data_IF_473370753965
#
_entry.id   IF_473370753965
#
_cell.length_a   1.000
_cell.length_b   1.000
_cell.length_c   1.000
_cell.angle_alpha   90.00
_cell.angle_beta   90.00
_cell.angle_gamma   90.00
#
_symmetry.space_group_name_H-M   'P 1'
#
loop_
_entity.id
_entity.type
_entity.pdbx_description
1 polymer ?
#
# COMPACT_ATOMS: atom_id res chain seq x y z
N UNK A 1 22.05 -15.08 -35.04
CA UNK A 1 21.82 -16.26 -34.55
C UNK A 1 21.50 -17.40 -33.78
N UNK A 2 20.90 -16.47 -32.39
CA UNK A 2 20.35 -17.22 -31.05
C UNK A 2 19.34 -18.17 -31.13
N UNK A 3 19.49 -19.29 -31.49
CA UNK A 3 18.83 -20.36 -31.59
C UNK A 3 17.57 -20.19 -30.22
N UNK A 4 16.32 -19.70 -30.48
CA UNK A 4 15.51 -19.84 -29.28
C UNK A 4 15.62 -21.20 -29.21
N UNK A 5 15.76 -22.00 -27.68
CA UNK A 5 15.66 -22.93 -27.06
C UNK A 5 14.00 -23.28 -27.27
N UNK A 6 13.29 -23.27 -27.51
CA UNK A 6 11.99 -23.64 -26.92
C UNK A 6 12.07 -25.18 -25.80
N UNK A 7 12.12 -24.46 -24.68
CA UNK A 7 12.30 -25.55 -23.61
C UNK A 7 10.72 -25.99 -23.93
N UNK A 8 10.13 -27.38 -24.34
CA UNK A 8 8.96 -27.42 -23.99
C UNK A 8 8.88 -28.11 -22.36
N UNK A 9 7.75 -27.06 -21.72
CA UNK A 9 8.00 -26.90 -20.42
C UNK A 9 7.29 -28.27 -20.03
N UNK A 10 7.99 -29.08 -19.42
CA UNK A 10 8.10 -30.34 -19.04
C UNK A 10 6.32 -30.26 -17.93
N UNK A 11 5.83 -31.56 -17.93
CA UNK A 11 4.70 -31.50 -16.97
C UNK A 11 4.55 -31.39 -15.54
N UNK A 12 5.58 -31.84 -15.38
CA UNK A 12 5.99 -31.73 -13.33
C UNK A 12 6.57 -30.39 -13.29
N UNK A 13 7.05 -29.61 -13.87
CA UNK A 13 7.48 -28.15 -13.84
C UNK A 13 6.27 -26.90 -13.34
N UNK A 14 5.08 -27.16 -14.13
CA UNK A 14 4.02 -26.84 -14.20
C UNK A 14 3.44 -27.10 -12.59
N UNK A 15 3.53 -28.38 -12.69
CA UNK A 15 2.86 -29.33 -11.25
C UNK A 15 4.04 -28.70 -9.74
N UNK A 16 5.53 -28.59 -10.50
CA UNK A 16 6.38 -28.16 -9.44
C UNK A 16 6.32 -26.80 -9.01
N UNK A 17 5.85 -25.68 -9.88
CA UNK A 17 5.72 -24.22 -9.69
C UNK A 17 4.37 -23.68 -8.95
N UNK A 18 3.51 -25.01 -9.52
CA UNK A 18 2.30 -24.44 -8.58
C UNK A 18 2.10 -24.78 -7.17
N UNK A 19 2.91 -25.65 -6.75
CA UNK A 19 2.97 -26.63 -5.13
C UNK A 19 3.98 -25.23 -4.36
N UNK A 20 5.05 -25.22 -5.05
CA UNK A 20 5.99 -24.06 -4.23
C UNK A 20 5.19 -22.91 -3.90
N UNK A 21 4.45 -22.44 -5.14
CA UNK A 21 3.47 -21.75 -4.99
C UNK A 21 2.53 -21.40 -3.95
N UNK A 22 1.87 -22.35 -4.02
CA UNK A 22 0.69 -22.71 -2.63
C UNK A 22 1.39 -22.77 -1.80
N UNK A 23 2.17 -23.63 -1.36
CA UNK A 23 2.61 -23.79 -0.24
C UNK A 23 3.93 -22.21 0.12
N UNK A 24 4.23 -21.98 -0.52
CA UNK A 24 4.96 -20.41 0.06
C UNK A 24 4.03 -19.51 0.24
N UNK A 25 2.53 -19.05 -0.59
CA UNK A 25 1.60 -18.85 0.09
C UNK A 25 0.55 -19.26 1.21
N UNK A 26 0.63 -20.40 1.28
CA UNK A 26 -0.14 -20.79 3.01
C UNK A 26 0.93 -20.81 4.33
N UNK A 27 2.02 -20.63 3.70
CA UNK A 27 2.80 -20.61 4.95
C UNK A 27 3.49 -18.95 4.96
N UNK A 28 3.14 -17.83 4.20
CA UNK A 28 3.29 -16.50 4.47
C UNK A 28 1.93 -15.91 5.33
N UNK A 29 0.47 -16.55 4.65
CA UNK A 29 -1.04 -16.43 5.16
C UNK A 29 -0.25 -17.24 6.63
N UNK A 30 0.47 -17.42 6.91
CA UNK A 30 0.44 -18.13 8.16
C UNK A 30 0.76 -17.50 9.20
N UNK A 31 1.73 -16.62 9.08
CA UNK A 31 2.69 -15.59 9.50
C UNK A 31 3.42 -16.33 10.17
N UNK A 32 3.27 -17.61 10.57
CA UNK A 32 4.49 -18.21 11.54
C UNK A 32 5.87 -17.92 11.55
N UNK A 33 6.76 -17.75 9.73
CA UNK A 33 7.88 -17.92 9.68
C UNK A 33 7.68 -16.04 8.72
N UNK A 34 8.70 -15.23 8.94
CA UNK A 34 8.78 -13.99 8.36
C UNK A 34 8.89 -14.07 6.40
N UNK A 35 8.20 -13.36 5.81
CA UNK A 35 7.37 -13.96 4.53
C UNK A 35 8.69 -13.34 3.83
N UNK A 36 9.35 -12.74 4.00
CA UNK A 36 10.65 -12.52 3.17
C UNK A 36 11.72 -14.13 2.93
N UNK A 37 11.93 -14.31 4.27
CA UNK A 37 12.26 -15.92 3.67
C UNK A 37 11.69 -16.68 3.13
N UNK A 38 10.08 -16.92 3.42
CA UNK A 38 9.58 -17.74 2.32
C UNK A 38 9.49 -17.41 1.05
N UNK A 39 9.50 -16.10 0.65
CA UNK A 39 9.41 -15.47 -0.98
C UNK A 39 10.34 -16.06 -1.54
N UNK A 40 12.07 -15.48 -0.65
CA UNK A 40 13.11 -15.98 -1.29
C UNK A 40 13.45 -17.32 -1.16
N UNK A 41 13.17 -18.39 -0.32
CA UNK A 41 12.94 -20.12 -0.81
C UNK A 41 12.74 -20.44 -2.00
N UNK A 42 10.87 -19.95 -1.84
CA UNK A 42 10.61 -20.13 -3.10
C UNK A 42 10.98 -19.69 -4.32
N UNK A 43 11.50 -18.75 -4.25
CA UNK A 43 12.23 -17.98 -5.89
C UNK A 43 13.64 -19.08 -5.92
N UNK A 44 14.34 -19.12 -4.81
CA UNK A 44 15.27 -20.09 -4.89
C UNK A 44 15.32 -21.31 -5.64
N UNK A 45 14.04 -22.07 -5.00
CA UNK A 45 13.47 -23.47 -5.13
C UNK A 45 13.31 -23.07 -6.61
N UNK A 46 12.13 -22.41 -7.51
CA UNK A 46 12.21 -21.61 -8.94
C UNK A 46 13.07 -21.82 -9.91
N UNK A 47 14.15 -21.08 -9.56
CA UNK A 47 15.84 -20.72 -10.01
C UNK A 47 16.97 -22.48 -10.13
N UNK A 48 16.57 -23.07 -8.86
CA UNK A 48 17.52 -24.49 -8.64
C UNK A 48 16.73 -25.55 -9.49
N UNK A 49 14.95 -25.72 -9.11
CA UNK A 49 14.47 -26.63 -10.12
C UNK A 49 14.27 -26.48 -11.95
N UNK A 50 15.19 -25.27 -12.43
CA UNK A 50 14.75 -24.74 -13.76
C UNK A 50 13.72 -24.54 -14.13
N UNK A 51 12.87 -23.69 -13.79
CA UNK A 51 11.89 -23.16 -13.61
C UNK A 51 12.18 -22.05 -14.25
N UNK A 52 12.59 -21.17 -13.53
CA UNK A 52 13.11 -19.92 -14.17
C UNK A 52 14.45 -19.74 -14.24
N UNK A 53 15.16 -19.15 -14.72
CA UNK A 53 16.60 -19.13 -15.77
C UNK A 53 17.18 -17.79 -14.55
N UNK A 54 18.24 -18.00 -13.93
CA UNK A 54 18.78 -17.26 -13.25
C UNK A 54 19.23 -15.67 -13.63
N UNK A 55 19.59 -15.38 -15.20
CA UNK A 55 19.76 -13.98 -15.97
C UNK A 55 17.83 -13.60 -15.83
N UNK A 56 17.06 -14.97 -16.39
CA UNK A 56 15.40 -14.02 -16.31
C UNK A 56 14.95 -13.65 -15.52
N UNK A 57 15.20 -14.36 -13.73
CA UNK A 57 15.18 -13.90 -12.85
C UNK A 57 15.69 -12.75 -12.39
N UNK A 58 16.74 -11.83 -12.72
CA UNK A 58 17.31 -10.39 -12.45
C UNK A 58 16.03 -9.82 -13.70
N UNK A 59 16.55 -10.08 -15.23
CA UNK A 59 16.51 -8.77 -15.94
C UNK A 59 15.14 -8.75 -16.39
N UNK A 60 14.55 -9.78 -15.99
CA UNK A 60 13.09 -9.75 -16.42
C UNK A 60 11.99 -9.94 -15.49
N UNK A 61 12.17 -10.70 -14.72
CA UNK A 61 11.06 -10.80 -13.15
C UNK A 61 10.65 -10.19 -12.23
N UNK A 62 12.33 -9.10 -11.50
CA UNK A 62 12.46 -8.29 -10.70
C UNK A 62 12.16 -7.00 -11.25
N UNK A 63 11.05 -6.61 -10.66
CA UNK A 63 10.92 -5.12 -10.91
C UNK A 63 11.42 -4.12 -10.56
N UNK A 64 12.86 -3.88 -10.82
CA UNK A 64 13.71 -2.36 -10.40
C UNK A 64 13.01 -1.26 -9.79
N UNK A 65 12.62 -0.88 -10.93
CA UNK A 65 12.09 0.43 -10.51
C UNK A 65 11.12 0.43 -9.44
N UNK A 66 10.57 -0.48 -8.92
CA UNK A 66 9.46 -0.71 -7.85
C UNK A 66 10.30 -0.88 -6.71
N UNK A 67 11.34 -1.77 -6.85
CA UNK A 67 12.03 -1.65 -5.94
C UNK A 67 13.18 -0.49 -5.57
N UNK A 68 13.69 0.27 -6.59
CA UNK A 68 14.19 1.53 -6.21
C UNK A 68 12.99 2.85 -5.98
N UNK A 69 11.61 2.64 -6.71
CA UNK A 69 10.63 3.69 -5.63
C UNK A 69 11.08 3.55 -4.32
N UNK A 70 10.70 2.21 -3.78
CA UNK A 70 10.47 2.04 -2.63
C UNK A 70 11.50 2.11 -1.81
N UNK A 71 12.73 1.93 -2.01
CA UNK A 71 13.78 2.47 -0.97
C UNK A 71 14.22 4.06 -1.26
N UNK A 72 13.74 4.35 -2.30
CA UNK A 72 13.98 5.85 -2.29
C UNK A 72 12.68 6.96 -1.14
N UNK A 73 11.68 6.36 -1.41
CA UNK A 73 10.44 6.83 -0.48
C UNK A 73 10.86 6.43 0.98
N UNK A 74 11.39 5.42 1.15
CA UNK A 74 11.94 4.90 2.56
C UNK A 74 12.89 5.39 3.31
N UNK A 75 14.19 5.55 2.41
CA UNK A 75 15.05 6.58 3.35
C UNK A 75 14.88 8.01 3.09
N UNK A 76 13.92 8.71 2.04
CA UNK A 76 13.43 9.86 2.30
C UNK A 76 12.96 10.22 3.73
N UNK A 77 11.73 9.11 3.85
CA UNK A 77 10.62 9.84 4.78
C UNK A 77 12.01 9.66 6.34
N UNK A 78 12.63 8.31 6.18
CA UNK A 78 13.52 7.78 7.02
C UNK A 78 14.49 9.27 7.63
N UNK A 79 15.02 10.23 6.82
CA UNK A 79 15.73 11.35 7.23
C UNK A 79 14.50 12.51 8.08
N UNK A 80 13.02 12.26 7.12
CA UNK A 80 12.48 13.11 7.69
C UNK A 80 12.14 13.13 8.78
N UNK A 81 11.61 11.61 9.35
CA UNK A 81 11.42 11.02 10.80
C UNK A 81 12.15 11.90 11.92
N UNK A 82 13.27 11.55 11.50
CA UNK A 82 14.54 12.53 12.60
C UNK A 82 14.25 13.93 13.17
N UNK A 83 13.27 14.44 12.07
CA UNK A 83 13.47 15.95 12.62
C UNK A 83 12.27 15.86 13.66
N UNK A 84 11.39 15.22 13.85
CA UNK A 84 10.46 15.09 14.27
C UNK A 84 9.34 15.93 14.14
N UNK A 85 9.21 16.29 12.62
CA UNK A 85 8.02 16.84 12.07
C UNK A 85 6.78 16.28 12.06
N UNK A 86 6.28 15.07 11.53
CA UNK A 86 5.50 14.07 11.93
C UNK A 86 5.00 14.20 13.04
N UNK A 87 5.41 14.14 14.34
CA UNK A 87 4.92 14.21 15.56
C UNK A 87 4.43 15.95 15.93
N UNK A 88 5.41 16.76 15.77
CA UNK A 88 4.75 17.71 15.59
C UNK A 88 3.55 18.34 14.97
N UNK A 89 3.08 17.76 13.73
CA UNK A 89 2.04 17.64 12.84
C UNK A 89 0.82 16.89 13.64
N UNK A 90 1.27 16.22 14.11
CA UNK A 90 -0.14 15.02 14.87
C UNK A 90 -0.03 15.89 16.13
N UNK A 91 0.95 16.00 17.26
CA UNK A 91 0.15 17.03 18.10
C UNK A 91 -0.15 18.25 17.80
N UNK A 92 -0.18 18.80 16.89
CA UNK A 92 -1.13 19.82 16.51
C UNK A 92 -2.32 20.19 16.01
N UNK A 93 -2.38 18.73 14.73
CA UNK A 93 -3.86 18.35 13.95
C UNK A 93 -4.11 18.41 15.42
N UNK A 94 -3.66 17.26 16.47
CA UNK A 94 -4.93 16.86 17.61
C UNK A 94 -5.66 18.10 18.57
N UNK A 95 -4.16 18.78 18.69
CA UNK A 95 -4.83 20.39 19.38
C UNK A 95 -5.89 21.43 18.65
N UNK A 96 -5.03 21.31 17.11
CA UNK A 96 -6.89 22.14 16.74
C UNK A 96 -8.27 21.52 16.86
N UNK A 97 -8.02 20.03 17.55
CA UNK A 97 -9.71 19.45 17.79
C UNK A 97 -9.97 20.20 19.17
N UNK A 98 -9.31 20.87 19.93
CA UNK A 98 -9.88 21.89 20.99
C UNK A 98 -10.34 21.09 22.03
N UNK A 99 -9.85 19.59 22.53
CA UNK A 99 -9.77 18.40 23.48
C UNK A 99 -11.24 17.73 22.85
N UNK A 100 -12.04 17.90 21.56
CA UNK A 100 -13.02 17.10 21.79
C UNK A 100 -12.54 15.88 20.90
N UNK A 101 -12.58 14.48 21.49
CA UNK A 101 -12.57 13.32 21.16
C UNK A 101 -12.70 12.99 20.16
N UNK A 102 -14.03 13.44 19.24
CA UNK A 102 -14.65 12.92 18.44
C UNK A 102 -14.41 13.60 16.93
N UNK A 103 -13.57 15.13 17.10
CA UNK A 103 -12.84 16.09 16.10
C UNK A 103 -11.40 15.56 15.78
N UNK A 104 -10.61 14.50 17.44
CA UNK A 104 -9.84 14.37 17.45
C UNK A 104 -9.56 13.11 16.41
N UNK A 105 -10.34 12.56 16.57
CA UNK A 105 -10.73 10.93 15.78
C UNK A 105 -10.18 11.38 13.99
N UNK A 106 -11.07 12.12 13.77
CA UNK A 106 -11.08 12.95 12.42
C UNK A 106 -10.32 13.20 12.10
N UNK A 107 -9.95 14.43 12.67
CA UNK A 107 -9.24 14.99 12.14
C UNK A 107 -7.21 14.09 11.82
N UNK A 108 -6.83 13.16 12.87
CA UNK A 108 -5.80 12.14 13.02
C UNK A 108 -6.08 11.26 11.70
N UNK A 109 -7.24 10.90 11.34
CA UNK A 109 -7.66 10.40 10.27
C UNK A 109 -7.38 10.72 9.00
N UNK A 110 -8.07 12.44 9.18
CA UNK A 110 -7.42 12.69 7.77
C UNK A 110 -6.19 12.80 7.69
N UNK A 111 -5.17 13.32 8.74
CA UNK A 111 -3.61 13.65 8.73
C UNK A 111 -2.99 12.27 8.21
N UNK A 112 -3.31 10.70 8.70
CA UNK A 112 -3.06 9.60 8.18
C UNK A 112 -3.63 9.83 6.93
N UNK A 113 -4.91 9.65 6.67
CA UNK A 113 -4.75 9.90 4.82
C UNK A 113 -3.96 10.43 4.16
N UNK A 114 -3.91 11.53 4.33
CA UNK A 114 -2.61 12.22 3.64
C UNK A 114 -1.46 12.11 3.63
N UNK A 115 -0.68 11.48 4.88
CA UNK A 115 0.21 11.13 5.37
C UNK A 115 0.80 9.52 4.49
N UNK A 116 -0.38 8.52 4.18
CA UNK A 116 -0.46 7.52 3.46
C UNK A 116 -0.56 7.92 2.03
N UNK A 117 -1.06 9.10 1.57
CA UNK A 117 -1.23 9.00 0.75
C UNK A 117 -0.10 9.45 -0.46
N UNK A 118 1.49 9.96 0.25
CA UNK A 118 2.64 10.13 -0.01
C UNK A 118 3.78 9.77 0.48
N UNK A 119 3.22 8.85 1.75
CA UNK A 119 3.91 8.13 2.27
C UNK A 119 3.61 6.47 2.06
N UNK A 120 4.34 5.62 2.35
CA UNK A 120 3.87 3.89 2.29
C UNK A 120 2.82 3.99 3.53
N UNK A 121 1.93 2.63 3.57
CA UNK A 121 1.23 3.13 4.31
C UNK A 121 1.78 2.24 5.87
N UNK A 122 2.91 1.17 5.34
CA UNK A 122 3.26 1.05 6.80
C UNK A 122 4.44 1.95 7.73
N UNK A 123 5.13 2.95 6.80
CA UNK A 123 5.77 3.92 7.55
C UNK A 123 4.71 4.45 7.81
N UNK A 124 3.78 5.24 7.34
CA UNK A 124 2.76 6.06 7.84
C UNK A 124 1.82 5.40 9.43
N UNK A 125 1.30 4.21 9.42
CA UNK A 125 0.89 3.89 10.61
C UNK A 125 1.79 3.76 11.59
N UNK A 126 3.43 3.28 11.49
CA UNK A 126 4.51 3.59 12.40
C UNK A 126 4.47 4.53 13.11
N UNK A 127 4.23 5.75 12.03
CA UNK A 127 4.41 7.01 12.49
C UNK A 127 3.63 7.52 13.57
N UNK A 128 2.53 7.73 12.94
CA UNK A 128 1.14 7.97 13.44
C UNK A 128 0.77 7.52 14.80
N UNK A 129 1.01 6.02 14.87
CA UNK A 129 0.01 4.82 15.83
C UNK A 129 0.93 5.37 17.32
N UNK A 130 1.95 5.20 17.32
CA UNK A 130 2.50 5.55 18.49
C UNK A 130 2.11 7.04 19.37
N UNK A 131 2.16 8.10 18.51
CA UNK A 131 1.63 9.31 18.96
C UNK A 131 -0.41 9.68 19.30
N UNK A 132 -0.66 8.82 18.28
CA UNK A 132 -2.16 8.47 18.61
C UNK A 132 -2.29 7.92 20.23
N UNK A 133 -1.62 7.04 20.57
CA UNK A 133 -1.72 5.81 22.26
C UNK A 133 -1.17 6.73 22.55
N UNK A 134 0.00 8.04 22.60
CA UNK A 134 0.20 8.79 23.51
C UNK A 134 -0.76 9.82 23.73
N UNK A 135 -1.17 10.79 22.79
CA UNK A 135 -2.37 11.26 23.07
C UNK A 135 -3.88 10.96 23.68
N UNK A 136 -3.72 9.55 23.34
CA UNK A 136 -5.03 8.82 24.11
C UNK A 136 -5.10 8.51 25.45
N UNK A 137 -3.75 8.37 25.70
CA UNK A 137 -3.19 8.16 26.98
C UNK A 137 -2.94 9.65 27.75
N UNK A 138 -2.51 10.55 27.23
CA UNK A 138 -2.74 11.70 27.85
C UNK A 138 -3.91 12.43 28.26
N UNK A 139 -5.16 11.88 27.52
CA UNK A 139 -6.61 12.52 27.60
C UNK A 139 -7.43 10.98 28.73
N UNK A 140 -6.82 10.51 28.82
CA UNK A 140 -7.29 8.93 29.99
C UNK A 140 -8.15 8.46 28.82
N UNK A 141 -8.09 8.02 27.68
CA UNK A 141 -9.32 7.40 26.33
C UNK A 141 -8.48 6.23 25.76
N UNK A 142 -9.69 5.44 25.49
CA UNK A 142 -9.27 4.15 24.86
C UNK A 142 -8.55 4.34 23.73
N UNK A 143 -7.85 3.61 23.32
CA UNK A 143 -6.71 4.19 22.03
C UNK A 143 -7.39 3.60 20.69
N UNK A 144 -7.79 2.40 20.95
CA UNK A 144 -8.74 1.24 20.00
C UNK A 144 -9.13 2.05 19.07
N UNK A 145 -10.70 2.56 19.42
CA UNK A 145 -11.21 3.24 18.13
C UNK A 145 -10.79 4.36 17.24
N UNK A 146 -9.10 4.77 17.67
CA UNK A 146 -8.58 5.87 16.76
C UNK A 146 -7.75 5.46 16.27
N UNK A 147 -7.32 3.99 16.42
CA UNK A 147 -5.99 3.03 15.85
C UNK A 147 -7.01 2.25 14.74
N UNK A 148 -8.18 1.67 14.92
CA UNK A 148 -8.42 1.11 13.86
C UNK A 148 -9.26 2.03 12.80
N UNK A 149 -9.44 3.31 13.10
CA UNK A 149 -9.46 4.20 12.01
C UNK A 149 -8.88 4.42 11.44
N UNK A 150 -7.65 4.79 11.94
CA UNK A 150 -6.24 4.76 11.30
C UNK A 150 -6.28 4.07 10.16
N UNK A 151 -5.62 3.05 10.66
CA UNK A 151 -5.80 1.36 9.66
C UNK A 151 -6.52 2.07 8.48
N UNK A 152 -8.01 1.66 9.19
CA UNK A 152 -8.85 1.94 7.67
C UNK A 152 -8.92 2.72 6.45
N UNK A 153 -8.29 4.36 7.45
CA UNK A 153 -8.36 5.45 6.61
C UNK A 153 -6.66 5.32 5.76
N UNK A 154 -5.70 4.69 6.39
CA UNK A 154 -4.70 4.63 5.97
C UNK A 154 -4.75 4.02 4.40
N UNK A 155 -5.29 2.65 4.14
CA UNK A 155 -5.29 1.59 3.44
C UNK A 155 -5.63 2.91 2.34
N UNK A 156 -7.06 3.42 2.84
CA UNK A 156 -7.84 4.02 1.80
C UNK A 156 -6.83 5.19 1.53
N UNK A 157 -6.61 6.05 2.50
CA UNK A 157 -5.48 7.03 1.75
C UNK A 157 -4.27 6.78 0.91
N UNK A 158 -3.75 6.05 1.12
CA UNK A 158 -3.16 5.18 0.38
C UNK A 158 -2.96 4.52 -0.97
N UNK A 159 -4.57 4.72 -1.04
CA UNK A 159 -5.04 3.92 -2.30
C UNK A 159 -4.89 5.14 -3.41
N UNK A 160 -4.95 6.39 -2.82
CA UNK A 160 -5.16 7.48 -3.96
C UNK A 160 -4.06 8.10 -4.32
N UNK A 161 -2.93 7.79 -4.27
CA UNK A 161 -1.73 7.47 -4.94
C UNK A 161 -0.92 6.92 -5.82
N UNK A 162 -0.16 6.97 -6.90
CA UNK A 162 1.32 5.98 -6.97
C UNK A 162 2.07 5.58 -5.93
N UNK A 163 2.34 6.57 -5.14
CA UNK A 163 3.23 5.60 -4.44
C UNK A 163 2.60 5.71 -2.53
N UNK A 164 1.81 5.98 -2.46
CA UNK A 164 0.99 5.85 -1.25
C UNK A 164 0.55 4.33 -0.76
N UNK A 165 0.86 3.11 -1.35
CA UNK A 165 0.92 1.97 -1.62
C UNK A 165 1.25 0.87 -2.11
N UNK A 166 2.72 -0.18 -1.98
CA UNK A 166 3.28 -0.69 -3.11
C UNK A 166 2.19 -1.44 -4.04
N UNK A 167 1.19 -2.07 -4.04
CA UNK A 167 0.01 -2.38 -5.16
C UNK A 167 0.38 -1.32 -6.33
N UNK A 168 -0.12 -0.34 -6.10
CA UNK A 168 -0.04 1.19 -7.06
C UNK A 168 1.16 1.16 -7.42
N UNK A 169 2.28 1.45 -7.18
CA UNK A 169 3.09 1.34 -7.27
C UNK A 169 3.61 0.13 -8.23
N UNK A 170 3.50 -0.97 -8.12
CA UNK A 170 3.55 -1.99 -9.00
C UNK A 170 2.87 -2.33 -10.50
N UNK A 171 1.10 -1.48 -9.91
CA UNK A 171 0.69 -1.10 -10.99
C UNK A 171 0.49 -0.17 -12.01
N UNK A 172 0.85 0.73 -11.41
CA UNK A 172 1.11 1.90 -12.09
C UNK A 172 2.87 2.11 -13.31
N UNK A 173 3.41 1.14 -12.64
CA UNK A 173 4.85 0.87 -13.74
C UNK A 173 4.67 -0.27 -14.30
N UNK A 174 3.70 -1.32 -13.84
CA UNK A 174 3.20 -2.38 -14.95
C UNK A 174 2.25 -1.99 -16.31
N UNK A 175 1.22 -1.15 -15.73
CA UNK A 175 0.53 0.28 -16.91
C UNK A 175 1.13 0.74 -17.59
N UNK A 176 2.20 1.56 -16.56
CA UNK A 176 2.56 2.45 -17.08
C UNK A 176 2.10 3.95 -17.22
N UNK A 177 1.44 4.16 -16.16
CA UNK A 177 0.87 5.14 -15.46
C UNK A 177 1.90 5.87 -14.90
N UNK A 178 1.59 7.39 -14.92
CA UNK A 178 1.95 8.47 -14.03
C UNK A 178 1.17 8.90 -13.17
N UNK A 179 2.32 9.47 -12.09
CA UNK A 179 1.37 9.86 -10.66
C UNK A 179 0.11 11.00 -11.53
N UNK A 180 0.64 11.46 -12.02
CA UNK A 180 -1.15 12.32 -12.47
C UNK A 180 -2.07 11.47 -12.50
N UNK A 181 -2.01 10.75 -13.34
CA UNK A 181 -3.38 9.47 -13.61
C UNK A 181 -3.66 9.00 -12.41
N UNK A 182 -2.81 8.42 -11.64
CA UNK A 182 -3.91 8.12 -9.94
C UNK A 182 -4.20 8.85 -9.28
N UNK A 183 -3.97 10.30 -9.92
CA UNK A 183 -4.59 11.90 -9.22
C UNK A 183 -6.11 11.72 -9.84
N UNK A 184 -5.88 11.73 -10.88
CA UNK A 184 -7.04 12.17 -11.57
C UNK A 184 -8.47 10.85 -11.68
N UNK A 185 -7.62 9.45 -11.63
CA UNK A 185 -8.33 7.98 -12.21
C UNK A 185 -8.54 7.62 -10.48
N UNK A 186 -7.93 7.79 -9.89
CA UNK A 186 -7.81 7.04 -8.29
C UNK A 186 -8.33 7.89 -7.17
N UNK A 187 -7.82 9.01 -7.46
CA UNK A 187 -7.99 9.36 -6.22
C UNK A 187 -9.75 11.07 -5.65
N UNK A 188 -10.65 11.15 -6.71
CA UNK A 188 -11.78 11.07 -6.95
C UNK A 188 -12.86 10.19 -6.10
N UNK A 189 -12.76 9.10 -6.30
CA UNK A 189 -13.33 7.75 -5.64
C UNK A 189 -12.90 7.39 -4.48
N UNK A 190 -11.65 7.56 -3.67
CA UNK A 190 -10.80 7.73 -2.82
C UNK A 190 -11.06 8.69 -1.61
N UNK A 191 -11.38 10.15 -2.29
CA UNK A 191 -11.79 11.27 -1.61
C UNK A 191 -13.00 10.80 -0.71
N UNK A 192 -14.22 10.29 -1.86
CA UNK A 192 -15.68 9.83 -1.24
C UNK A 192 -15.90 8.74 -0.52
N UNK A 193 -14.43 7.88 -0.19
CA UNK A 193 -14.80 6.29 0.47
C UNK A 193 -14.15 7.33 2.07
N UNK A 194 -13.27 8.17 2.00
CA UNK A 194 -12.35 8.23 2.92
C UNK A 194 -13.49 9.68 3.27
N UNK A 195 -14.64 10.14 2.96
CA UNK A 195 -15.48 11.05 3.50
C UNK A 195 -16.54 10.12 4.34
N UNK A 196 -17.09 9.06 3.54
CA UNK A 196 -18.21 7.82 3.82
C UNK A 196 -17.34 7.14 5.35
N UNK A 197 -15.93 6.81 5.21
CA UNK A 197 -15.70 6.30 6.53
C UNK A 197 -15.60 6.93 7.49
N UNK A 198 -15.01 7.99 7.21
CA UNK A 198 -15.34 9.05 8.42
C UNK A 198 -16.50 9.27 8.98
N UNK A 199 -17.35 9.41 8.36
CA UNK A 199 -18.57 9.24 8.98
C UNK A 199 -19.17 8.29 9.40
N UNK A 200 -18.80 7.57 8.74
CA UNK A 200 -19.32 6.19 9.87
C UNK A 200 -18.72 5.96 10.69
N UNK A 201 -17.01 6.05 10.81
CA UNK A 201 -17.16 6.19 12.03
C UNK A 201 -17.05 7.05 12.86
N UNK A 202 -17.13 7.99 13.02
CA UNK A 202 -18.25 9.09 13.53
C UNK A 202 -19.02 8.47 14.25
N UNK A 203 -20.16 7.98 13.73
CA UNK A 203 -20.97 7.47 14.01
C UNK A 203 -21.36 6.53 15.00
N UNK A 204 -20.59 5.52 14.48
CA UNK A 204 -19.80 4.29 15.39
C UNK A 204 -19.30 4.59 16.53
N UNK A 205 -18.37 5.14 16.63
CA UNK A 205 -17.45 5.76 17.88
C UNK A 205 -18.03 6.67 18.50
N UNK A 206 -18.69 7.90 18.74
CA UNK A 206 -19.35 9.02 19.21
C UNK A 206 -19.45 8.85 20.14
N UNK A 207 -20.34 7.54 20.66
CA UNK A 207 -20.81 7.18 21.55
C UNK A 207 -19.88 6.49 22.94
N UNK A 208 -18.93 6.15 22.30
CA UNK A 208 -17.70 5.53 22.99
C UNK A 208 -16.79 6.55 23.34
N UNK A 209 -16.82 7.68 23.06
CA UNK A 209 -15.71 8.80 23.09
C UNK A 209 -15.78 9.62 23.91
N UNK A 210 -15.81 9.75 25.72
CA UNK A 210 -16.23 10.88 26.32
C UNK A 210 -14.39 11.23 27.33
N UNK A 211 -14.59 12.19 27.29
CA UNK A 211 -13.74 12.74 28.13
C UNK A 211 -13.43 14.08 29.22
N UNK A 212 -13.54 13.69 30.28
CA UNK A 212 -13.28 14.59 31.33
C UNK A 212 -12.68 15.98 30.85
N UNK A 213 -13.00 17.17 31.31
CA UNK A 213 -12.84 18.61 30.98
C UNK A 213 -11.33 18.87 31.11
N UNK A 214 -11.47 18.15 32.16
CA UNK A 214 -9.78 18.33 33.19
C UNK A 214 -8.75 17.64 32.20
N UNK A 215 -9.03 16.61 31.05
CA UNK A 215 -7.79 16.35 30.21
C UNK A 215 -7.83 16.67 29.06
N UNK A 216 -9.27 17.63 28.82
CA UNK A 216 -8.85 18.07 27.83
C UNK A 216 -7.66 19.36 27.73
N UNK A 217 -7.53 19.92 28.58
CA UNK A 217 -6.45 20.89 28.79
C UNK A 217 -5.45 20.35 28.88
N UNK A 218 -4.81 19.42 29.51
CA UNK A 218 -3.75 18.83 29.54
C UNK A 218 -3.09 18.42 27.91
N UNK A 219 -3.70 18.04 26.63
CA UNK A 219 -3.04 17.99 25.73
C UNK A 219 -3.11 19.78 25.43
N UNK A 220 -4.42 20.39 25.67
CA UNK A 220 -3.47 21.93 24.64
C UNK A 220 -2.17 22.90 25.56
N UNK A 221 -1.78 22.58 26.70
CA UNK A 221 -1.12 23.11 27.60
C UNK A 221 0.60 22.52 27.10
N UNK A 222 0.27 20.80 26.33
CA UNK A 222 1.69 20.72 25.83
C UNK A 222 2.38 21.85 24.73
N UNK A 223 3.46 21.55 24.38
CA UNK A 223 4.16 22.56 23.57
C UNK A 223 4.06 21.91 22.68
N UNK A 224 4.21 21.59 21.73
CA UNK A 224 3.92 21.02 20.28
C UNK A 224 5.42 21.03 19.51
N UNK A 225 5.52 22.59 20.05
CA UNK A 225 7.53 22.26 19.49
C UNK A 225 8.75 21.73 19.75
N UNK A 226 7.85 21.36 21.39
CA UNK A 226 9.41 20.07 21.81
C UNK A 226 9.11 19.29 21.40
N UNK A 227 8.20 18.77 20.16
CA UNK A 227 8.60 17.20 19.53
C UNK A 227 9.18 17.74 18.15
N UNK A 228 10.01 18.90 17.94
CA UNK A 228 10.89 19.39 17.05
C UNK A 228 12.27 18.94 17.46
N UNK A 229 12.83 17.79 16.70
CA UNK A 229 13.90 17.66 17.55
C UNK A 229 15.28 18.48 16.78
N UNK A 230 15.21 18.62 15.45
CA UNK A 230 15.81 19.61 14.67
C UNK A 230 15.14 20.09 13.58
N UNK A 231 15.05 22.07 14.01
CA UNK A 231 14.27 22.71 12.79
C UNK A 231 15.05 22.82 12.18
N UNK A 232 16.70 22.79 12.31
CA UNK A 232 16.99 23.24 10.73
C UNK A 232 16.88 21.61 9.50
N UNK A 233 16.98 20.78 10.22
CA UNK A 233 16.56 19.63 9.46
C UNK A 233 14.86 19.55 9.10
N UNK A 234 13.80 19.98 10.15
CA UNK A 234 12.67 19.91 9.70
C UNK A 234 12.48 20.81 8.06
N UNK A 235 12.98 22.01 8.24
CA UNK A 235 12.75 23.13 7.08
C UNK A 235 13.98 22.39 6.02
N UNK A 236 14.68 21.48 5.57
CA UNK A 236 15.39 20.98 4.76
C UNK A 236 14.12 20.13 4.41
N UNK A 237 13.86 19.02 5.45
CA UNK A 237 13.15 17.76 4.99
C UNK A 237 11.41 18.31 4.54
N UNK A 238 11.15 19.56 4.71
CA UNK A 238 9.52 20.14 4.22
C UNK A 238 10.37 20.44 3.09
N UNK A 239 11.13 20.95 2.39
CA UNK A 239 11.93 21.72 1.31
C UNK A 239 11.95 20.58 0.34
N UNK A 240 12.43 19.67 0.70
CA UNK A 240 13.05 18.78 -0.13
C UNK A 240 11.88 17.50 -0.52
N UNK A 241 10.98 17.36 0.35
CA UNK A 241 9.64 16.62 0.14
C UNK A 241 8.94 16.91 -0.65
N UNK A 242 8.49 18.31 -0.54
CA UNK A 242 7.61 19.27 -1.61
C UNK A 242 8.66 19.57 -2.60
N UNK A 243 10.14 19.36 -2.89
CA UNK A 243 10.34 19.24 -4.60
C UNK A 243 10.49 18.04 -4.97
N UNK A 244 10.35 16.29 -4.38
CA UNK A 244 9.98 15.65 -4.40
C UNK A 244 8.47 15.12 -4.80
N UNK A 245 7.83 15.45 -4.59
CA UNK A 245 5.91 15.65 -4.88
C UNK A 245 5.96 16.41 -6.33
N UNK A 246 6.43 17.68 -6.40
CA UNK A 246 6.81 18.26 -7.37
C UNK A 246 7.36 17.47 -8.40
N UNK A 247 8.64 16.58 -8.08
CA UNK A 247 8.91 15.81 -9.55
C UNK A 247 7.91 14.22 -9.36
N UNK A 248 7.50 14.24 -8.91
CA UNK A 248 6.29 13.63 -8.95
C UNK A 248 4.96 13.66 -10.16
N UNK A 249 4.53 14.88 -9.87
CA UNK A 249 4.00 15.57 -10.72
C UNK A 249 3.84 15.83 -12.27
N UNK A 250 5.55 16.61 -12.31
CA UNK A 250 6.33 16.63 -13.76
C UNK A 250 7.19 15.59 -13.69
N UNK A 251 6.81 14.69 -13.46
CA UNK A 251 8.24 13.37 -14.07
C UNK A 251 7.71 13.22 -15.43
N UNK A 252 6.63 12.98 -16.06
CA UNK A 252 5.93 12.61 -17.09
C UNK A 252 6.14 13.41 -17.84
N UNK A 253 6.45 15.05 -18.07
CA UNK A 253 6.89 15.84 -18.99
C UNK A 253 8.12 16.09 -19.18
N UNK A 254 9.55 15.60 -17.98
CA UNK A 254 10.51 15.31 -18.19
C UNK A 254 11.24 14.30 -18.64
N UNK A 255 10.35 13.19 -19.02
CA UNK A 255 10.59 11.77 -19.32
C UNK A 255 11.27 11.26 -18.06
N UNK A 256 11.66 11.20 -16.83
CA UNK A 256 11.77 10.76 -15.95
C UNK A 256 11.18 9.67 -14.99
N UNK A 257 11.58 8.36 -14.69
CA UNK A 257 11.19 7.50 -13.81
C UNK A 257 10.81 7.86 -12.70
N UNK A 258 9.65 7.80 -12.06
CA UNK A 258 9.66 7.76 -10.44
C UNK A 258 10.15 7.37 -9.26
N UNK A 259 10.85 6.37 -9.96
CA UNK A 259 12.02 5.97 -8.93
C UNK A 259 13.02 6.84 -8.65
N UNK A 260 13.85 7.15 -10.21
CA UNK A 260 14.61 8.36 -9.74
C UNK A 260 14.08 9.46 -9.19
N UNK A 261 13.05 9.99 -9.24
CA UNK A 261 12.84 11.03 -8.64
C UNK A 261 12.58 10.45 -7.07
N UNK A 262 12.22 9.52 -6.58
CA UNK A 262 12.47 9.35 -5.33
C UNK A 262 13.87 8.96 -4.75
N UNK A 263 14.60 8.29 -5.51
CA UNK A 263 15.79 8.50 -5.12
C UNK A 263 16.64 9.69 -5.13
N UNK A 264 16.66 10.82 -5.98
CA UNK A 264 17.20 12.26 -6.40
C UNK A 264 16.50 12.80 -4.95
N UNK A 265 15.13 12.42 -4.16
CA UNK A 265 15.31 13.40 -3.47
C UNK A 265 15.51 12.95 -2.27
N UNK A 266 15.51 11.22 -2.01
CA UNK A 266 15.95 10.89 -0.61
C UNK A 266 17.49 11.26 -0.66
N UNK A 267 18.76 10.98 -1.79
CA UNK A 267 19.77 11.57 -1.95
C UNK A 267 20.00 12.80 -1.55
N UNK A 268 19.41 13.66 -1.95
CA UNK A 268 19.32 15.42 -1.86
C UNK A 268 19.20 15.88 -0.11
N UNK A 269 18.32 15.08 0.05
CA UNK A 269 17.80 15.13 1.64
C UNK A 269 19.03 14.45 2.48
N UNK A 270 19.82 13.54 2.17
CA UNK A 270 20.68 12.66 2.69
C UNK A 270 21.91 14.07 3.14
N UNK A 271 22.27 14.25 1.37
CA UNK A 271 23.02 15.15 1.45
C UNK A 271 23.30 16.59 2.13
N UNK A 272 22.57 17.02 2.25
CA UNK A 272 21.93 18.75 2.82
C UNK A 272 21.34 18.33 4.45
N UNK A 273 21.23 16.88 4.66
CA UNK A 273 20.27 16.85 5.83
C UNK A 273 21.05 15.89 7.39
N UNK A 274 22.05 15.26 6.72
CA UNK A 274 22.66 14.53 7.58
C UNK A 274 24.11 14.47 7.44
N UNK A 275 24.54 13.95 8.74
CA UNK A 275 26.38 14.19 8.62
C UNK A 275 26.55 12.37 8.36
N UNK A 276 27.62 12.50 7.96
CA UNK A 276 28.43 11.16 7.30
C UNK A 276 28.30 9.92 8.34
N UNK A 277 28.29 9.60 9.46
CA UNK A 277 27.81 8.96 10.24
C UNK A 277 26.62 8.25 10.64
N UNK A 278 25.62 9.24 10.14
CA UNK A 278 24.56 9.58 10.20
C UNK A 278 23.48 8.72 9.29
N UNK A 279 24.69 8.43 7.86
CA UNK A 279 23.77 7.72 6.34
C UNK A 279 23.87 6.72 7.35
N UNK A 280 24.51 5.44 7.80
CA UNK A 280 24.18 4.24 8.17
C UNK A 280 23.18 4.38 9.04
N UNK A 281 22.75 5.01 9.91
CA UNK A 281 21.25 5.00 10.50
C UNK A 281 20.37 5.23 9.26
N UNK A 282 20.43 6.01 8.22
CA UNK A 282 19.47 6.00 7.50
C UNK A 282 19.40 4.95 6.64
N UNK A 283 20.32 4.27 6.12
CA UNK A 283 20.28 2.81 5.52
C UNK A 283 19.69 1.58 6.71
N UNK A 284 19.31 1.73 7.74
CA UNK A 284 18.62 0.93 9.16
C UNK A 284 17.46 1.38 9.00
N UNK A 285 17.06 2.99 8.53
CA UNK A 285 15.03 2.82 8.33
C UNK A 285 14.62 2.07 7.13
N UNK A 286 15.56 1.78 6.27
CA UNK A 286 15.13 0.79 5.59
C UNK A 286 14.13 -0.26 5.58
N UNK A 287 13.12 -0.76 5.41
CA UNK A 287 12.98 -1.91 5.43
C UNK A 287 13.40 -3.43 4.83
N UNK A 288 14.69 -3.86 4.81
CA UNK A 288 15.37 -4.65 3.82
C UNK A 288 14.27 -6.14 4.29
N UNK A 289 13.42 -6.79 4.84
CA UNK A 289 12.60 -7.65 4.96
C UNK A 289 11.40 -7.43 3.74
N UNK A 290 11.02 -6.29 3.93
CA UNK A 290 9.70 -6.23 2.14
C UNK A 290 10.62 -5.94 1.27
N UNK A 291 12.11 -5.34 0.93
CA UNK A 291 12.77 -4.92 -0.12
C UNK A 291 12.98 -6.73 -1.00
N UNK A 292 13.84 -7.53 -0.06
CA UNK A 292 13.85 -8.79 -0.26
C UNK A 292 12.27 -9.95 -0.48
N UNK A 293 11.29 -9.48 -0.11
CA UNK A 293 10.06 -9.80 0.25
C UNK A 293 9.95 -9.47 -1.32
N UNK A 294 9.70 -8.88 -1.90
CA UNK A 294 9.32 -7.76 -2.72
C UNK A 294 10.45 -8.97 -4.25
N UNK A 295 11.36 -8.96 -4.17
CA UNK A 295 12.12 -9.78 -4.94
C UNK A 295 12.58 -10.85 -5.09
N UNK A 296 12.00 -11.93 -3.74
CA UNK A 296 12.03 -13.47 -4.01
C UNK A 296 10.32 -13.51 -4.23
N UNK A 297 9.36 -12.65 -4.08
CA UNK A 297 8.00 -12.27 -4.83
C UNK A 297 7.40 -12.71 -6.31
N UNK A 298 8.58 -11.55 -6.76
CA UNK A 298 8.51 -11.00 -8.14
C UNK A 298 9.19 -12.76 -9.03
N UNK A 299 10.41 -13.13 -8.17
CA UNK A 299 10.89 -14.40 -9.05
C UNK A 299 9.71 -15.68 -9.33
N UNK A 300 8.98 -15.77 -7.48
CA UNK A 300 7.80 -16.60 -7.28
C UNK A 300 6.79 -16.79 -8.42
N UNK A 301 6.58 -15.74 -8.29
CA UNK A 301 5.49 -15.32 -9.34
C UNK A 301 5.72 -15.61 -10.97
N UNK A 302 7.08 -14.90 -11.61
CA UNK A 302 7.54 -15.42 -12.96
C UNK A 302 7.64 -16.71 -12.89
N UNK A 303 7.97 -17.64 -11.96
CA UNK A 303 7.86 -18.77 -12.53
C UNK A 303 6.85 -19.38 -12.73
N UNK A 304 5.41 -18.92 -12.10
CA UNK A 304 4.15 -19.23 -12.61
C UNK A 304 3.73 -18.95 -14.20
N UNK A 305 4.51 -17.60 -14.64
CA UNK A 305 4.32 -16.89 -15.97
C UNK A 305 5.12 -17.64 -17.07
N UNK A 306 6.12 -18.14 -16.37
CA UNK A 306 6.95 -19.02 -17.15
C UNK A 306 6.62 -20.59 -18.00
N UNK A 307 6.07 -20.97 -16.54
CA UNK A 307 5.16 -22.03 -16.83
C UNK A 307 3.60 -22.22 -17.58
N UNK A 308 3.36 -21.16 -18.06
CA UNK A 308 2.00 -21.16 -18.28
C UNK A 308 0.39 -20.75 -17.30
N UNK A 309 1.06 -20.45 -15.99
CA UNK A 309 0.11 -20.70 -15.15
C UNK A 309 -1.06 -19.80 -15.32
N UNK A 310 -0.37 -18.76 -15.22
CA UNK A 310 -0.97 -17.40 -15.27
C UNK A 310 -1.51 -17.23 -16.56
N UNK A 311 -1.14 -17.32 -17.93
CA UNK A 311 -2.12 -17.53 -19.09
C UNK A 311 -3.31 -18.28 -19.01
N UNK A 312 -3.31 -19.70 -18.50
CA UNK A 312 -4.27 -20.66 -18.27
C UNK A 312 -5.89 -19.83 -17.42
N UNK A 313 -5.17 -19.00 -16.37
CA UNK A 313 -5.91 -18.42 -15.15
C UNK A 313 -6.58 -17.29 -16.28
N UNK A 314 -6.02 -16.53 -17.27
CA UNK A 314 -6.55 -15.35 -18.06
C UNK A 314 -7.39 -15.95 -18.76
N UNK A 315 -6.84 -17.26 -19.81
CA UNK A 315 -7.97 -17.10 -20.58
C UNK A 315 -9.68 -17.89 -19.81
N UNK A 316 -9.17 -18.46 -18.51
CA UNK A 316 -10.14 -18.91 -18.03
C UNK A 316 -11.32 -17.81 -17.43
N UNK A 317 -10.98 -16.70 -17.22
CA UNK A 317 -11.13 -15.51 -16.63
C UNK A 317 -12.13 -15.44 -18.31
N UNK A 318 -11.64 -15.01 -19.05
CA UNK A 318 -11.94 -14.57 -20.21
C UNK A 318 -13.45 -15.36 -20.69
N UNK A 319 -13.40 -16.79 -20.77
CA UNK A 319 -14.08 -17.80 -20.75
C UNK A 319 -15.33 -17.05 -19.94
N UNK A 320 -15.39 -17.03 -18.27
CA UNK A 320 -16.32 -17.04 -17.67
C UNK A 320 -16.90 -15.49 -17.88
N UNK A 321 -16.17 -14.58 -18.15
CA UNK A 321 -16.75 -13.40 -18.45
C UNK A 321 -17.43 -13.10 -20.00
N UNK A 322 -17.02 -13.92 -20.77
CA UNK A 322 -17.70 -13.93 -22.35
C UNK A 322 -17.09 -13.18 -23.11
N UNK A 323 -15.59 -12.50 -22.48
CA UNK A 323 -14.96 -11.46 -23.00
C UNK A 323 -15.13 -10.01 -22.96
N UNK A 324 -16.69 -9.94 -22.25
CA UNK A 324 -17.40 -8.86 -21.68
C UNK A 324 -16.14 -7.95 -20.62
N UNK A 325 -16.08 -6.65 -20.86
CA UNK A 325 -14.92 -5.86 -20.13
C UNK A 325 -15.56 -5.52 -18.71
N UNK A 326 -16.83 -5.29 -18.55
CA UNK A 326 -17.49 -4.67 -17.73
C UNK A 326 -17.51 -5.76 -16.71
N UNK A 327 -18.54 -7.03 -17.10
CA UNK A 327 -18.40 -8.52 -16.23
C UNK A 327 -16.63 -8.66 -15.54
N UNK A 328 -15.92 -8.47 -16.37
CA UNK A 328 -14.63 -8.94 -16.37
C UNK A 328 -14.03 -7.50 -15.05
N UNK A 329 -14.07 -6.59 -15.45
CA UNK A 329 -14.07 -5.45 -14.40
C UNK A 329 -14.24 -5.36 -13.05
N UNK A 330 -15.89 -5.73 -13.18
CA UNK A 330 -16.72 -6.06 -11.62
C UNK A 330 -15.99 -7.65 -10.58
N UNK A 331 -15.34 -8.45 -11.85
CA UNK A 331 -15.10 -9.58 -11.03
C UNK A 331 -13.68 -9.51 -10.55
N UNK A 332 -12.72 -8.79 -11.33
CA UNK A 332 -11.48 -7.96 -10.85
C UNK A 332 -11.84 -7.24 -9.48
N UNK A 333 -12.47 -6.26 -9.71
CA UNK A 333 -12.73 -5.39 -8.45
C UNK A 333 -12.99 -5.77 -7.41
N UNK A 334 -13.92 -6.83 -7.31
CA UNK A 334 -14.62 -8.10 -5.91
C UNK A 334 -13.89 -8.86 -5.89
N UNK A 335 -13.23 -9.79 -7.15
CA UNK A 335 -12.13 -10.97 -6.66
C UNK A 335 -10.75 -10.33 -6.01
N UNK A 336 -10.00 -9.45 -6.57
CA UNK A 336 -9.04 -8.64 -5.97
C UNK A 336 -9.28 -7.79 -4.55
N UNK A 337 -10.89 -7.33 -4.00
CA UNK A 337 -11.03 -6.94 -3.20
C UNK A 337 -11.16 -8.02 -1.93
N UNK A 338 -12.03 -9.29 -2.19
CA UNK A 338 -11.96 -10.50 -1.29
C UNK A 338 -11.11 -11.35 -1.36
N UNK A 339 -9.72 -11.45 -2.38
CA UNK A 339 -8.67 -12.35 -2.03
C UNK A 339 -7.71 -11.12 -1.00
N UNK A 340 -7.74 -9.85 -1.32
CA UNK A 340 -6.93 -9.05 -0.53
C UNK A 340 -7.33 -8.81 0.70
N UNK A 341 -8.76 -9.24 1.24
CA UNK A 341 -9.05 -9.75 2.58
C UNK A 341 -8.24 -10.48 3.65
N UNK A 342 -8.26 -11.79 2.62
CA UNK A 342 -7.06 -13.11 3.49
C UNK A 342 -5.69 -13.12 3.03
N UNK A 343 -5.36 -12.39 1.82
CA UNK A 343 -3.88 -12.44 1.30
C UNK A 343 -3.54 -11.14 1.60
N UNK A 344 -2.55 -10.42 1.93
CA UNK A 344 -1.70 -9.07 1.74
C UNK A 344 -2.28 -8.77 0.32
N UNK A 345 -2.22 -7.53 0.23
CA UNK A 345 -2.72 -6.82 -0.76
C UNK A 345 -1.42 -6.84 -2.39
N UNK A 346 -0.21 -6.65 -1.62
CA UNK A 346 1.17 -7.08 -2.44
C UNK A 346 0.93 -8.53 -2.93
N UNK A 347 1.08 -9.62 -2.86
CA UNK A 347 1.59 -10.82 -3.20
C UNK A 347 0.22 -10.71 -4.34
N UNK A 348 -0.88 -10.42 -3.65
CA UNK A 348 -2.33 -10.68 -4.68
C UNK A 348 -1.97 -9.86 -6.03
N UNK A 349 -1.73 -8.39 -6.05
CA UNK A 349 -1.24 -8.11 -7.12
C UNK A 349 -0.40 -8.27 -8.10
N UNK A 350 0.80 -8.86 -7.88
CA UNK A 350 1.77 -9.32 -8.03
C UNK A 350 1.82 -10.88 -9.42
N UNK A 351 0.77 -11.47 -8.45
CA UNK A 351 -0.19 -12.28 -9.35
C UNK A 351 -1.06 -12.38 -10.04
N UNK A 352 -1.59 -10.74 -9.68
CA UNK A 352 -2.87 -9.96 -11.02
C UNK A 352 -2.31 -9.63 -12.03
N UNK A 353 -1.12 -8.44 -12.25
CA UNK A 353 -0.41 -8.31 -13.22
C UNK A 353 -0.23 -8.61 -14.12
N UNK A 354 0.42 -9.97 -14.71
CA UNK A 354 0.73 -10.60 -15.70
C UNK A 354 -0.55 -11.29 -16.01
N UNK A 355 -1.65 -11.58 -15.36
CA UNK A 355 -2.89 -12.09 -15.85
C UNK A 355 -3.88 -10.81 -16.42
N UNK A 356 -3.67 -9.51 -15.95
CA UNK A 356 -4.08 -8.23 -16.82
C UNK A 356 -3.47 -8.18 -18.04
N UNK A 357 -2.03 -8.10 -18.14
CA UNK A 357 -1.68 -8.25 -19.33
C UNK A 357 -2.37 -9.32 -20.71
N UNK A 358 -1.81 -10.37 -19.89
CA UNK A 358 -2.24 -11.80 -21.18
C UNK A 358 -4.10 -11.61 -21.46
N UNK A 359 -5.01 -11.09 -20.75
CA UNK A 359 -5.92 -10.69 -20.78
C UNK A 359 -5.75 -9.91 -22.04
N UNK A 360 -5.13 -8.39 -21.81
CA UNK A 360 -5.20 -7.28 -23.30
C UNK A 360 -5.54 -8.12 -24.11
N UNK A 361 -4.01 -8.77 -24.19
CA UNK A 361 -3.20 -9.18 -25.44
C UNK A 361 -4.22 -10.49 -26.23
N UNK A 362 -4.66 -11.02 -25.25
CA UNK A 362 -6.22 -11.88 -26.51
C UNK A 362 -7.21 -11.15 -26.65
N UNK A 363 -7.56 -10.31 -25.98
CA UNK A 363 -9.07 -10.01 -25.94
C UNK A 363 -8.61 -9.05 -26.94
N UNK A 364 -7.48 -8.00 -27.60
CA UNK A 364 -6.86 -6.84 -28.38
C UNK A 364 -7.81 -5.55 -27.54
N UNK A 365 -7.40 -5.80 -26.36
CA UNK A 365 -8.40 -4.73 -25.77
C UNK A 365 -7.92 -3.33 -26.17
N UNK A 366 -8.46 -2.36 -26.26
CA UNK A 366 -8.41 -0.96 -26.56
C UNK A 366 -7.63 0.16 -24.67
N UNK A 367 -6.57 0.70 -25.04
CA UNK A 367 -6.15 1.63 -23.97
C UNK A 367 -7.23 1.82 -22.85
N UNK A 368 -8.83 2.32 -23.23
CA UNK A 368 -9.58 2.29 -22.23
C UNK A 368 -9.92 1.08 -21.62
N UNK A 369 -10.36 0.35 -22.11
CA UNK A 369 -10.79 -1.21 -21.51
C UNK A 369 -9.89 -1.80 -20.88
N UNK A 370 -8.63 -1.97 -21.22
CA UNK A 370 -7.58 -2.35 -20.29
C UNK A 370 -7.27 -1.42 -18.97
N UNK A 371 -7.14 -0.34 -19.34
CA UNK A 371 -6.92 0.99 -17.97
C UNK A 371 -8.30 0.75 -17.13
N UNK A 372 -9.18 0.00 -17.77
CA UNK A 372 -10.54 -0.05 -16.88
C UNK A 372 -10.36 -1.58 -15.57
N UNK A 373 -9.69 -2.19 -16.62
CA UNK A 373 -9.06 -3.64 -15.71
C UNK A 373 -8.11 -2.84 -14.56
N UNK A 374 -7.28 -2.77 -14.97
CA UNK A 374 -6.02 -1.91 -14.02
C UNK A 374 -6.44 -0.99 -12.82
N UNK A 375 -7.39 -0.43 -12.76
CA UNK A 375 -8.38 0.50 -12.05
C UNK A 375 -8.81 -0.29 -11.23
N UNK A 376 -9.59 -1.20 -11.71
CA UNK A 376 -10.46 -2.35 -11.24
C UNK A 376 -9.50 -2.95 -10.27
N UNK A 377 -8.27 -3.43 -10.69
CA UNK A 377 -7.50 -4.26 -9.44
C UNK A 377 -6.95 -3.39 -8.31
N UNK A 378 -6.49 -2.13 -8.84
CA UNK A 378 -5.86 -1.22 -7.96
C UNK A 378 -6.84 -0.63 -6.70
N UNK A 379 -8.33 -0.38 -6.75
CA UNK A 379 -9.26 -0.32 -5.98
C UNK A 379 -9.40 -1.11 -5.21
N UNK A 380 -9.94 -2.75 -6.35
CA UNK A 380 -10.01 -3.79 -5.29
C UNK A 380 -9.35 -4.45 -4.17
N UNK A 381 -7.75 -4.29 -4.41
CA UNK A 381 -7.20 -4.52 -3.80
C UNK A 381 -6.77 -4.00 -2.46
N UNK A 382 -5.95 -2.61 -2.68
CA UNK A 382 -6.37 -1.94 -1.57
C UNK A 382 -7.30 -1.34 -0.54
N UNK A 383 -8.64 -1.39 -1.44
CA UNK A 383 -9.52 -1.16 -0.41
C UNK A 383 -10.17 -2.44 0.10
N UNK A 384 -9.43 -3.84 -0.56
CA UNK A 384 -9.87 -5.03 0.20
C UNK A 384 -9.38 -5.00 1.16
N UNK A 385 -7.72 -4.89 1.72
CA UNK A 385 -7.09 -4.97 2.34
C UNK A 385 -7.19 -4.74 4.06
N UNK A 386 -8.55 -3.97 3.87
CA UNK A 386 -9.06 -3.23 4.66
C UNK A 386 -10.20 -4.44 6.23
N UNK A 387 -10.55 -5.20 5.35
CA UNK A 387 -11.52 -6.51 5.20
C UNK A 387 -11.28 -7.13 6.87
N UNK A 388 -9.77 -7.18 6.88
CA UNK A 388 -9.41 -8.09 8.04
C UNK A 388 -7.95 -7.54 8.10
N UNK A 389 -7.21 -7.86 9.75
CA UNK A 389 -6.15 -7.36 10.37
C UNK A 389 -5.03 -8.13 9.20
N UNK A 390 -5.19 -9.29 8.77
CA UNK A 390 -4.23 -10.15 7.89
C UNK A 390 -4.09 -9.44 6.44
N UNK A 391 -4.97 -8.84 6.00
CA UNK A 391 -5.44 -7.82 4.66
C UNK A 391 -4.72 -7.06 4.35
N UNK A 392 -3.95 -6.56 5.51
CA UNK A 392 -2.49 -5.62 5.20
C UNK A 392 -1.63 -5.52 6.16
N UNK A 393 -0.14 -5.36 5.72
CA UNK A 393 0.67 -4.88 6.40
C UNK A 393 0.62 -4.00 7.58
N UNK A 394 0.37 -3.01 7.14
CA UNK A 394 -0.05 -1.97 8.06
C UNK A 394 -1.22 -2.10 9.07
N UNK A 395 -1.92 -3.08 8.73
CA UNK A 395 -3.11 -3.44 10.04
C UNK A 395 -2.80 -3.97 10.91
N UNK A 396 -1.86 -5.62 10.48
CA UNK A 396 -0.49 -6.05 11.59
C UNK A 396 0.24 -5.32 12.65
N UNK A 397 0.75 -4.24 12.03
CA UNK A 397 1.30 -3.34 12.16
C UNK A 397 1.17 -2.47 13.61
N UNK A 398 -0.23 -1.62 13.81
CA UNK A 398 -0.62 -1.06 14.49
C UNK A 398 -1.63 -2.17 15.46
N UNK A 399 -1.90 -3.32 14.91
CA UNK A 399 -2.12 -4.46 16.13
C UNK A 399 -1.04 -4.55 17.02
N UNK A 400 -0.26 -4.89 16.31
CA UNK A 400 0.90 -4.95 17.32
C UNK A 400 1.72 -4.01 18.07
N UNK A 401 1.70 -2.95 17.38
CA UNK A 401 1.90 -1.54 18.52
C UNK A 401 0.51 -1.90 19.68
N UNK A 402 -0.16 -2.00 19.09
CA UNK A 402 -1.69 -1.83 19.98
C UNK A 402 -1.38 -2.65 21.20
N UNK A 403 -0.92 -3.72 21.07
CA UNK A 403 -0.48 -5.41 21.98
C UNK A 403 0.02 -4.65 22.84
N UNK A 404 1.35 -3.85 22.42
CA UNK A 404 2.26 -3.98 22.89
C UNK A 404 2.09 -2.89 23.80
N UNK A 405 1.34 -1.71 23.51
CA UNK A 405 1.03 -0.62 24.68
C UNK A 405 -0.13 -1.53 25.59
N UNK A 406 -0.67 -2.55 25.58
CA UNK A 406 -1.57 -2.99 27.08
C UNK A 406 -3.42 -2.64 26.04
N UNK A 407 -3.12 -2.30 25.33
CA UNK A 407 -4.97 -2.20 24.17
C UNK A 407 -4.94 -3.02 22.94
N UNK A 408 -4.36 -4.26 23.05
CA UNK A 408 -4.96 -5.18 21.87
C UNK A 408 -6.01 -5.05 20.74
N UNK A 409 -6.26 -5.05 19.50
CA UNK A 409 -7.10 -4.80 18.62
C UNK A 409 -7.48 -6.19 19.08
N UNK A 410 -8.42 -7.05 19.29
CA UNK A 410 -9.19 -8.06 18.97
C UNK A 410 -9.35 -8.85 17.31
N UNK A 411 -9.47 -9.45 16.87
CA UNK A 411 -10.06 -9.76 15.35
C UNK A 411 -11.36 -9.98 14.89
N UNK A 412 -12.03 -10.09 16.19
CA UNK A 412 -13.41 -10.36 16.14
C UNK A 412 -13.94 -8.86 15.80
N UNK A 413 -13.27 -7.58 16.96
CA UNK A 413 -13.78 -6.24 17.31
C UNK A 413 -13.28 -5.01 16.04
N UNK A 414 -12.33 -5.78 15.18
CA UNK A 414 -12.13 -5.36 14.05
C UNK A 414 -13.14 -5.91 13.13
N UNK A 415 -13.07 -6.61 12.82
CA UNK A 415 -14.18 -7.34 11.48
C UNK A 415 -15.35 -6.64 11.88
N UNK A 416 -15.72 -6.38 13.27
CA UNK A 416 -17.30 -5.59 13.24
C UNK A 416 -17.55 -4.28 12.59
N UNK A 417 -16.09 -3.70 12.58
CA UNK A 417 -16.21 -2.11 12.30
C UNK A 417 -15.73 -2.34 10.73
N UNK A 418 -14.17 -2.92 10.05
CA UNK A 418 -13.98 -3.17 9.34
C UNK A 418 -14.64 -4.09 7.74
N UNK A 419 -14.79 -4.56 8.31
CA UNK A 419 -16.32 -5.59 6.97
C UNK A 419 -17.40 -4.57 6.55
N UNK A 420 -17.96 -3.93 7.19
CA UNK A 420 -19.15 -3.15 7.18
C UNK A 420 -18.40 -1.77 5.97
N UNK A 421 -16.98 -1.54 6.26
CA UNK A 421 -16.51 0.01 6.11
C UNK A 421 -15.71 -0.77 4.25
N UNK A 422 -15.32 -2.18 4.44
CA UNK A 422 -15.05 -2.30 3.46
C UNK A 422 -15.80 -2.81 2.03
N UNK A 423 -16.72 -3.49 2.49
CA UNK A 423 -18.31 -3.29 1.92
C UNK A 423 -18.83 -2.16 0.90
N UNK A 424 -19.02 -1.14 2.09
CA UNK A 424 -19.29 0.44 1.61
C UNK A 424 -18.18 0.85 0.33
N UNK A 425 -16.83 0.66 0.81
CA UNK A 425 -16.00 1.02 -0.21
C UNK A 425 -15.38 0.62 -1.57
N UNK A 426 -15.74 -0.64 -1.26
CA UNK A 426 -16.08 -1.80 -2.91
C UNK A 426 -17.09 -1.33 -3.54
N UNK A 427 -18.30 -1.03 -2.89
CA UNK A 427 -19.34 -0.89 -4.00
C UNK A 427 -19.54 0.59 -3.78
N UNK A 428 -18.68 1.36 -3.98
CA UNK A 428 -18.60 2.63 -4.63
C UNK A 428 -17.42 2.97 -5.08
N UNK A 429 -16.50 2.25 -5.14
CA UNK A 429 -16.06 1.68 -6.40
C UNK A 429 -15.98 0.89 -7.31
N UNK A 430 -17.05 0.11 -6.99
CA UNK A 430 -17.64 -0.73 -8.17
C UNK A 430 -18.97 0.33 -9.57
N UNK A 431 -19.50 1.26 -8.30
CA UNK A 431 -20.18 2.60 -8.82
C UNK A 431 -19.86 3.38 -9.32
N UNK A 432 -18.23 3.78 -9.38
CA UNK A 432 -17.20 4.81 -9.76
C UNK A 432 -16.81 4.12 -11.22
N UNK A 433 -16.22 3.16 -10.98
CA UNK A 433 -15.95 2.07 -12.35
C UNK A 433 -16.78 2.34 -13.18
N UNK A 434 -18.27 1.42 -12.70
CA UNK A 434 -19.36 1.49 -13.64
C UNK A 434 -20.06 2.92 -14.70
N UNK A 435 -19.52 4.08 -13.46
CA UNK A 435 -19.78 5.26 -14.49
C UNK A 435 -19.12 6.10 -15.27
N UNK A 436 -17.90 6.04 -14.30
CA UNK A 436 -16.87 7.06 -15.18
C UNK A 436 -16.16 6.09 -16.06
N UNK A 437 -15.69 4.57 -16.09
CA UNK A 437 -15.23 4.21 -17.27
C UNK A 437 -16.14 3.31 -18.23
N UNK A 438 -17.30 2.56 -17.44
CA UNK A 438 -17.66 1.57 -18.57
C UNK A 438 -18.78 2.74 -19.42
N UNK A 439 -19.85 3.49 -18.67
CA UNK A 439 -20.49 4.44 -19.21
C UNK A 439 -19.80 6.03 -19.59
N UNK A 440 -19.33 6.38 -19.24
CA UNK A 440 -18.67 7.37 -20.06
C UNK A 440 -17.60 7.32 -20.46
N UNK A 441 -16.55 6.06 -20.71
CA UNK A 441 -15.26 5.65 -21.22
C UNK A 441 -13.93 6.84 -21.17
N UNK A 442 -13.99 7.54 -19.72
CA UNK A 442 -12.99 8.17 -19.26
C UNK A 442 -11.76 7.07 -19.58
N UNK A 443 -10.75 7.68 -19.91
CA UNK A 443 -8.99 6.85 -20.37
C UNK A 443 -8.41 7.45 -19.87
#
# INVERSE_FOLDING_TARGET
>A
MVEKITHSIAQWQIIAAAAIFLICYAVIVSEKINRSIIALCGALLMVLLGIVDLPAAYTKHIHWATIFLLLGMMMLVGVINRSGIFEYIAVKTAQSAKGDPVKILIRLAILTAIGSAFIDNVTTVLLVAPITIAIANTMRMNPIPFLITQILICNIGGAATLVGDPPNIMIGLAAGFSFNQFLIHVTPVIIICMIVTNAFMKRYFAKHLHVDEQYQNVLMEADAKDYIRDSVLAKKSIFVFVLTVLGFLTHQYVHVEPATVALSGATLLMLIGTKGHEVEEVFHTVEWPTVFFFCGLFVLVGGLVEVGIIKRIAIWMIEVTGGDVTRTAFIMLWGAGIGSAFIDNIPLVATMIPMVHDMGAQLALTPVEINTLWWSLALGACLGGNATIIGSSANLIVAAIAAREGSPITFINYLKVSIPVTLITLVLANIYIYIVYIRFGFA
#
